data_IF_613109836021
#
_entry.id   IF_613109836021
#
_cell.length_a   1.000
_cell.length_b   1.000
_cell.length_c   1.000
_cell.angle_alpha   90.00
_cell.angle_beta   90.00
_cell.angle_gamma   90.00
#
_symmetry.space_group_name_H-M   'P 1'
#
loop_
_entity.id
_entity.type
_entity.pdbx_description
1 polymer ?
#
# COMPACT_ATOMS: atom_id res chain seq x y z
N UNK A 1 65.99 30.82 21.60
CA UNK A 1 65.96 30.18 22.93
C UNK A 1 65.23 30.98 23.21
N UNK A 2 64.04 30.37 24.40
CA UNK A 2 64.10 29.12 24.95
C UNK A 2 62.23 28.85 24.69
N UNK A 3 61.52 27.81 24.69
CA UNK A 3 60.07 27.13 24.51
C UNK A 3 59.70 27.28 25.91
N UNK A 4 58.79 27.00 25.89
CA UNK A 4 57.77 26.62 26.56
C UNK A 4 56.27 26.70 26.76
N UNK A 5 55.40 25.98 25.99
CA UNK A 5 54.37 25.21 26.60
C UNK A 5 54.08 24.87 28.11
N UNK A 6 52.78 25.23 28.45
CA UNK A 6 51.54 24.17 29.15
C UNK A 6 50.67 25.02 30.31
N UNK A 7 49.75 24.98 29.83
CA UNK A 7 48.38 24.12 30.41
C UNK A 7 48.56 24.06 31.81
N UNK A 8 47.17 24.53 32.53
CA UNK A 8 46.77 24.00 33.72
C UNK A 8 45.65 25.18 34.95
N UNK A 9 44.59 24.66 34.88
CA UNK A 9 43.82 23.68 35.65
C UNK A 9 42.45 24.31 35.94
N UNK A 10 41.21 24.12 35.54
CA UNK A 10 39.72 24.24 36.64
C UNK A 10 39.44 25.14 37.08
N UNK A 11 38.30 26.06 36.95
CA UNK A 11 37.20 25.10 37.28
C UNK A 11 35.92 25.54 36.97
N UNK A 12 34.93 23.95 35.74
CA UNK A 12 33.78 23.85 35.59
C UNK A 12 32.29 24.84 35.95
N UNK A 13 31.52 25.22 34.98
CA UNK A 13 30.10 25.40 35.38
C UNK A 13 29.89 25.51 33.93
N UNK A 14 28.48 24.19 34.34
CA UNK A 14 27.58 23.32 33.22
C UNK A 14 26.46 24.24 32.55
N UNK A 15 26.23 25.34 31.50
CA UNK A 15 25.74 25.65 30.61
C UNK A 15 24.59 24.66 29.70
N UNK A 16 23.42 24.21 30.23
CA UNK A 16 22.68 23.15 29.75
C UNK A 16 22.20 23.98 28.35
N UNK A 17 21.77 23.18 27.42
CA UNK A 17 20.81 23.48 26.41
C UNK A 17 21.13 23.89 24.90
N UNK A 18 21.87 22.61 24.16
CA UNK A 18 21.27 23.06 22.57
C UNK A 18 21.32 21.57 22.16
N UNK A 19 19.99 21.12 22.20
CA UNK A 19 19.83 20.23 21.66
C UNK A 19 19.75 20.40 19.87
N UNK A 20 20.57 19.71 19.60
CA UNK A 20 21.39 19.14 17.82
C UNK A 20 21.06 17.62 18.01
N UNK A 21 19.43 17.39 18.08
CA UNK A 21 18.92 16.48 17.21
C UNK A 21 19.12 16.22 15.83
N UNK A 22 19.75 15.79 15.54
CA UNK A 22 20.26 15.90 14.02
C UNK A 22 19.29 13.81 13.73
N UNK A 23 18.05 14.29 12.99
CA UNK A 23 16.97 13.13 12.87
C UNK A 23 17.89 12.75 11.46
N UNK A 24 18.55 11.88 10.97
CA UNK A 24 18.77 11.34 10.68
C UNK A 24 17.58 10.59 10.46
N UNK A 25 16.56 10.82 9.00
CA UNK A 25 15.57 10.29 8.19
C UNK A 25 15.77 8.95 7.55
N UNK A 26 16.17 8.52 8.19
CA UNK A 26 16.47 6.79 6.97
C UNK A 26 15.16 6.31 6.74
N UNK A 27 15.60 7.35 5.31
CA UNK A 27 14.20 6.56 4.24
C UNK A 27 14.15 4.80 4.85
N UNK A 28 12.91 4.60 5.74
CA UNK A 28 12.30 3.09 5.76
C UNK A 28 11.29 3.29 4.73
N UNK A 29 12.60 2.44 3.32
CA UNK A 29 11.64 2.00 2.15
C UNK A 29 10.78 0.95 3.03
N UNK A 30 9.88 0.99 2.92
CA UNK A 30 8.65 0.04 3.69
C UNK A 30 8.61 -1.12 2.41
N UNK A 31 9.35 -2.02 2.68
CA UNK A 31 8.61 -2.91 1.44
C UNK A 31 6.96 -3.02 1.68
N UNK A 32 6.49 -2.57 0.53
CA UNK A 32 5.06 -2.54 0.57
C UNK A 32 4.84 -3.74 0.47
N UNK A 33 4.28 -4.12 1.65
CA UNK A 33 4.23 -5.59 2.25
C UNK A 33 3.23 -6.84 1.31
N UNK A 34 4.12 -8.19 0.86
CA UNK A 34 3.40 -9.04 0.38
C UNK A 34 2.59 -9.55 1.71
N UNK A 35 1.53 -8.88 2.23
CA UNK A 35 0.52 -9.32 3.40
C UNK A 35 -0.43 -10.13 2.26
N UNK A 36 -0.10 -11.29 2.69
CA UNK A 36 -1.25 -12.71 2.56
C UNK A 36 -2.45 -11.90 3.13
N UNK A 37 -3.00 -11.22 2.09
CA UNK A 37 -5.05 -11.19 2.58
C UNK A 37 -5.68 -12.20 2.00
N UNK A 38 -5.68 -12.82 2.94
CA UNK A 38 -6.49 -14.43 3.46
C UNK A 38 -8.30 -13.69 3.10
N UNK A 39 -9.16 -14.21 1.84
CA UNK A 39 -10.63 -13.46 2.38
C UNK A 39 -10.58 -13.74 3.53
N UNK A 40 -11.64 -12.70 4.22
CA UNK A 40 -12.65 -12.44 5.44
C UNK A 40 -13.14 -13.58 5.43
N UNK A 41 -13.12 -14.40 6.38
CA UNK A 41 -14.44 -15.49 6.52
C UNK A 41 -15.56 -15.00 6.40
N UNK A 42 -16.02 -13.66 6.90
CA UNK A 42 -17.59 -12.94 6.85
C UNK A 42 -17.91 -13.15 4.81
N UNK A 43 -17.19 -13.34 4.66
CA UNK A 43 -17.75 -13.36 2.95
C UNK A 43 -18.22 -14.38 2.52
N UNK A 44 -19.32 -14.67 2.14
CA UNK A 44 -20.23 -15.65 1.34
C UNK A 44 -19.78 -15.35 -0.36
N UNK A 45 -18.17 -15.69 -1.44
CA UNK A 45 -17.78 -15.70 -1.95
C UNK A 45 -18.19 -17.28 -2.63
N UNK A 46 -18.23 -17.03 -3.85
CA UNK A 46 -18.90 -18.25 -5.11
C UNK A 46 -17.68 -19.29 -4.63
N UNK A 47 -17.53 -20.57 -5.34
CA UNK A 47 -16.44 -21.24 -5.26
C UNK A 47 -15.69 -21.02 -6.83
N UNK A 48 -15.96 -20.27 -7.64
CA UNK A 48 -15.43 -19.43 -8.68
C UNK A 48 -14.09 -18.42 -8.21
N UNK A 49 -14.27 -17.61 -6.98
CA UNK A 49 -13.68 -17.17 -6.69
C UNK A 49 -11.87 -17.59 -6.23
N UNK A 50 -10.70 -16.94 -5.98
CA UNK A 50 -9.68 -17.31 -5.50
C UNK A 50 -9.67 -17.55 -4.36
N UNK A 51 -9.00 -18.19 -3.82
CA UNK A 51 -8.52 -18.67 -2.37
C UNK A 51 -8.26 -17.56 -1.39
N UNK A 52 -7.13 -16.62 -2.42
CA UNK A 52 -6.93 -15.44 -1.49
C UNK A 52 -6.70 -14.57 -2.23
N UNK A 53 -6.41 -12.88 -2.12
CA UNK A 53 -6.24 -11.99 -2.86
C UNK A 53 -4.97 -11.32 -2.26
N UNK A 54 -4.17 -10.69 -3.07
CA UNK A 54 -3.39 -9.99 -3.29
C UNK A 54 -3.99 -8.67 -2.33
N UNK A 55 -4.93 -7.96 -2.48
CA UNK A 55 -5.59 -6.98 -1.87
C UNK A 55 -6.72 -6.76 -2.12
N UNK A 56 -7.56 -6.02 -1.28
CA UNK A 56 -8.94 -6.09 -1.18
C UNK A 56 -9.49 -4.42 -0.62
N UNK A 57 -10.46 -3.52 -1.67
CA UNK A 57 -10.54 -2.14 -0.76
C UNK A 57 -11.92 -1.76 -2.04
N UNK A 58 -12.23 -0.31 -1.31
CA UNK A 58 -13.12 0.37 -1.93
C UNK A 58 -12.77 1.05 -3.37
N UNK A 59 -13.49 1.09 -4.32
CA UNK A 59 -13.15 1.55 -5.83
C UNK A 59 -13.61 3.53 -5.27
N UNK A 60 -12.29 3.97 -5.54
CA UNK A 60 -12.53 5.51 -5.83
C UNK A 60 -12.42 5.87 -7.20
N UNK A 61 -11.83 5.07 -7.86
CA UNK A 61 -12.18 5.64 -9.51
C UNK A 61 -12.21 4.02 -10.14
N UNK A 62 -12.45 3.92 -11.54
CA UNK A 62 -11.62 2.91 -12.46
C UNK A 62 -11.87 4.04 -13.58
N UNK A 63 -10.98 3.47 -14.35
CA UNK A 63 -10.41 3.75 -15.84
C UNK A 63 -9.83 2.64 -16.60
N UNK A 64 -9.89 2.42 -17.82
CA UNK A 64 -9.33 1.59 -18.79
C UNK A 64 -7.46 1.02 -17.98
N UNK A 65 -6.49 2.07 -18.02
CA UNK A 65 -5.45 1.30 -17.63
C UNK A 65 -4.84 1.58 -16.10
N UNK A 66 -5.99 2.02 -15.18
CA UNK A 66 -5.69 2.21 -13.77
C UNK A 66 -7.21 2.47 -12.67
N UNK A 67 -6.98 1.94 -11.69
CA UNK A 67 -7.77 1.68 -11.01
C UNK A 67 -7.56 2.64 -9.08
N UNK A 68 -8.33 2.95 -8.68
CA UNK A 68 -7.85 4.01 -7.57
C UNK A 68 -8.85 3.11 -6.12
N UNK A 69 -7.92 2.08 -5.41
CA UNK A 69 -8.68 1.68 -4.52
C UNK A 69 -8.35 1.78 -3.49
N UNK A 70 -9.29 2.57 -2.39
CA UNK A 70 -8.69 3.07 -1.12
C UNK A 70 -7.92 4.17 -0.74
N UNK A 71 -7.66 4.79 -2.00
CA UNK A 71 -7.00 6.36 -2.27
C UNK A 71 -5.78 5.94 -2.85
N UNK A 72 -5.51 4.55 -3.28
CA UNK A 72 -4.56 4.21 -4.15
C UNK A 72 -4.23 3.58 -5.09
N UNK A 73 -3.40 4.63 -6.22
CA UNK A 73 -3.50 4.28 -7.29
C UNK A 73 -2.62 2.90 -7.66
N UNK A 74 -3.59 2.19 -8.53
CA UNK A 74 -3.09 0.96 -8.87
C UNK A 74 -3.21 1.12 -10.11
N UNK A 75 -2.39 0.17 -11.42
CA UNK A 75 -2.14 -0.01 -12.53
C UNK A 75 -3.22 -1.29 -12.84
N UNK A 76 -3.87 -1.04 -13.75
CA UNK A 76 -4.03 -2.53 -14.42
C UNK A 76 -3.27 -3.06 -15.80
N UNK A 77 -3.30 -4.61 -15.90
CA UNK A 77 -2.72 -5.16 -16.87
C UNK A 77 -2.99 -4.73 -17.97
N UNK A 78 -3.02 -4.61 -18.93
CA UNK A 78 -3.07 -4.98 -20.49
C UNK A 78 -4.18 -5.98 -20.88
N UNK A 79 -4.14 -6.76 -20.22
CA UNK A 79 -4.57 -8.10 -20.04
C UNK A 79 -5.36 -8.69 -18.26
N UNK A 80 -5.68 -7.32 -17.77
CA UNK A 80 -6.81 -7.67 -16.60
C UNK A 80 -7.97 -8.32 -17.10
N UNK A 81 -8.26 -9.30 -16.39
CA UNK A 81 -9.86 -9.83 -16.32
C UNK A 81 -10.81 -9.31 -15.28
N UNK A 82 -11.83 -9.76 -15.46
CA UNK A 82 -12.92 -8.86 -14.56
C UNK A 82 -14.05 -10.31 -14.19
N UNK A 83 -14.01 -10.52 -12.45
CA UNK A 83 -15.30 -11.18 -12.35
C UNK A 83 -16.48 -10.39 -11.24
N UNK A 84 -17.52 -11.07 -11.13
CA UNK A 84 -18.75 -10.61 -10.52
C UNK A 84 -18.90 -11.70 -9.60
N UNK A 85 -20.16 -11.69 -8.71
CA UNK A 85 -20.48 -12.64 -8.20
C UNK A 85 -21.48 -13.54 -9.00
N UNK A 86 -21.76 -13.05 -10.34
CA UNK A 86 -22.82 -13.41 -10.69
C UNK A 86 -21.64 -14.38 -12.30
N UNK A 87 -20.86 -13.76 -12.16
CA UNK A 87 -19.74 -14.15 -14.18
C UNK A 87 -18.70 -13.88 -13.74
N UNK A 88 -17.44 -14.58 -14.18
CA UNK A 88 -16.05 -14.74 -14.49
C UNK A 88 -15.68 -13.67 -15.68
N UNK A 89 -16.66 -13.40 -16.74
CA UNK A 89 -16.55 -12.64 -17.85
C UNK A 89 -17.21 -11.39 -17.99
N UNK A 90 -17.22 -10.76 -16.72
CA UNK A 90 -17.19 -9.41 -16.34
C UNK A 90 -16.59 -8.55 -17.28
N UNK A 91 -16.94 -7.35 -17.66
CA UNK A 91 -16.23 -5.80 -18.51
C UNK A 91 -15.70 -5.00 -17.55
N UNK A 92 -14.80 -4.18 -17.54
CA UNK A 92 -14.73 -2.66 -16.88
C UNK A 92 -15.65 -2.02 -16.05
N UNK A 93 -16.94 -1.84 -17.28
CA UNK A 93 -18.00 -1.31 -17.05
C UNK A 93 -18.84 -1.78 -16.51
N UNK A 94 -18.63 -2.88 -15.47
CA UNK A 94 -19.50 -3.77 -14.50
C UNK A 94 -19.08 -3.28 -13.14
N UNK A 95 -18.21 -2.48 -12.91
CA UNK A 95 -17.56 -2.18 -11.47
C UNK A 95 -17.87 0.00 -11.58
N UNK A 96 -17.68 0.24 -9.96
CA UNK A 96 -18.07 1.74 -9.82
C UNK A 96 -17.42 1.95 -9.22
N UNK A 97 -17.85 3.01 -8.87
CA UNK A 97 -17.27 4.25 -7.71
C UNK A 97 -18.20 3.48 -6.31
N UNK A 98 -17.71 3.54 -5.08
CA UNK A 98 -18.10 2.55 -4.01
C UNK A 98 -18.22 0.91 -4.13
N UNK A 99 -17.87 0.18 -5.29
CA UNK A 99 -17.97 -1.07 -5.29
C UNK A 99 -16.92 -1.83 -3.93
N UNK A 100 -17.10 -2.58 -3.66
CA UNK A 100 -15.58 -3.68 -2.54
C UNK A 100 -15.56 -4.23 -3.58
N UNK A 101 -14.41 -4.47 -3.94
CA UNK A 101 -13.42 -5.40 -4.68
C UNK A 101 -12.13 -5.93 -4.08
N UNK A 102 -12.13 -7.71 -4.41
CA UNK A 102 -10.70 -8.27 -4.28
C UNK A 102 -9.68 -8.04 -5.87
N UNK A 103 -8.15 -8.19 -5.29
CA UNK A 103 -7.23 -8.22 -6.97
C UNK A 103 -6.35 -8.93 -6.58
N UNK A 104 -5.98 -9.47 -7.79
CA UNK A 104 -4.85 -9.80 -7.23
C UNK A 104 -3.56 -9.14 -8.58
N UNK A 105 -2.32 -9.87 -8.31
CA UNK A 105 -1.24 -8.60 -8.99
C UNK A 105 -0.15 -9.41 -9.19
N UNK A 106 0.36 -9.18 -10.58
CA UNK A 106 1.89 -9.57 -10.55
C UNK A 106 2.49 -9.16 -9.77
N UNK A 107 4.51 -9.47 -10.22
CA UNK A 107 5.42 -9.24 -9.94
C UNK A 107 5.71 -8.05 -9.70
N UNK A 108 5.26 -7.04 -10.87
CA UNK A 108 5.36 -5.65 -11.35
C UNK A 108 4.29 -5.00 -10.76
N UNK A 109 3.58 -5.36 -9.79
CA UNK A 109 2.45 -4.70 -9.23
C UNK A 109 1.51 -4.21 -9.91
N UNK A 110 0.97 -5.00 -10.98
CA UNK A 110 0.03 -4.46 -11.96
C UNK A 110 -0.99 -5.46 -11.24
N UNK A 111 -2.20 -5.10 -11.53
CA UNK A 111 -3.86 -5.72 -11.51
C UNK A 111 -3.81 -6.87 -12.67
N UNK A 112 -3.82 -8.14 -12.92
CA UNK A 112 -4.34 -8.99 -13.52
C UNK A 112 -5.62 -9.73 -13.18
N UNK A 113 -6.09 -9.10 -12.38
CA UNK A 113 -7.47 -9.70 -12.12
C UNK A 113 -8.03 -9.09 -10.88
N UNK A 114 -10.04 -8.26 -11.47
CA UNK A 114 -10.24 -8.08 -10.28
C UNK A 114 -11.86 -8.43 -10.21
N UNK A 115 -11.83 -8.06 -8.70
CA UNK A 115 -12.95 -9.56 -8.43
C UNK A 115 -14.26 -8.54 -7.70
N UNK A 116 -15.34 -8.27 -7.75
CA UNK A 116 -16.47 -7.77 -7.36
C UNK A 116 -17.05 -8.27 -6.06
N UNK A 117 -16.74 -7.83 -4.32
CA UNK A 117 -17.06 -8.72 -3.55
C UNK A 117 -18.36 -7.99 -3.27
N UNK A 118 -18.71 -6.36 -3.16
CA UNK A 118 -19.81 -6.46 -2.91
C UNK A 118 -19.94 -5.20 -3.92
N UNK A 119 -21.54 -5.00 -4.30
CA UNK A 119 -21.73 -3.49 -5.29
C UNK A 119 -22.09 -2.53 -3.80
N UNK A 120 -21.60 -1.10 -4.73
CA UNK A 120 -21.65 -0.05 -3.74
C UNK A 120 -22.94 0.20 -3.50
N UNK A 121 -23.22 1.05 -2.75
CA UNK A 121 -24.90 1.40 -3.11
C UNK A 121 -25.17 2.41 -3.78
N UNK A 122 -26.04 3.00 -4.42
CA UNK A 122 -25.95 4.16 -5.66
C UNK A 122 -26.54 5.12 -4.98
#
# INVERSE_FOLDING_TARGET
MKISKTNGHLTIKPIIAGLALALIVAGICLPAGAGEHKIKSEWDLPDHYPAVFDGYGYINRIAAEEVVIDDSLLRLSPATTYATLNSVLAVNDDFRDGDLVGYLSNSGQEIISLWLIKKGSP
#
